data_IF_750041472618
#
_entry.id   IF_750041472618
#
_cell.length_a   1.000
_cell.length_b   1.000
_cell.length_c   1.000
_cell.angle_alpha   90.00
_cell.angle_beta   90.00
_cell.angle_gamma   90.00
#
_symmetry.space_group_name_H-M   'P 1'
#
loop_
_entity.id
_entity.type
_entity.pdbx_description
1 polymer ?
#
# COMPACT_ATOMS: atom_id res chain seq x y z
N UNK A 1 14.91 7.59 9.75
CA UNK A 1 13.87 8.40 9.70
C UNK A 1 14.12 9.51 8.33
N UNK A 2 12.63 8.67 7.40
CA UNK A 2 12.71 9.31 6.23
C UNK A 2 11.61 10.04 5.80
N UNK A 3 11.90 10.76 4.48
CA UNK A 3 10.44 11.68 4.30
C UNK A 3 10.34 11.21 2.83
N UNK A 4 9.23 10.69 2.54
CA UNK A 4 8.94 10.18 1.12
C UNK A 4 8.47 11.48 0.30
N UNK A 5 8.48 12.06 -0.40
CA UNK A 5 7.89 13.48 -1.18
C UNK A 5 7.30 12.88 -2.76
N UNK A 6 6.51 12.53 -2.88
CA UNK A 6 5.16 12.80 -3.97
C UNK A 6 4.57 13.86 -4.62
N UNK A 7 5.45 14.20 -6.06
CA UNK A 7 4.00 15.08 -6.87
C UNK A 7 2.39 15.26 -6.12
N UNK A 8 1.78 16.47 -6.37
CA UNK A 8 0.44 16.01 -6.23
C UNK A 8 -0.33 15.92 -6.89
N UNK A 9 0.10 16.07 -8.60
CA UNK A 9 -0.26 15.81 -9.76
C UNK A 9 -0.56 14.21 -9.40
N UNK A 10 0.89 13.28 -9.44
CA UNK A 10 0.13 11.75 -9.78
C UNK A 10 -0.34 11.29 -8.96
N UNK A 11 -0.29 11.85 -7.63
CA UNK A 11 -1.15 11.98 -6.25
C UNK A 11 -3.09 11.75 -6.85
N UNK A 12 -3.31 13.18 -7.28
CA UNK A 12 -4.40 12.63 -7.76
C UNK A 12 -5.12 12.42 -8.36
N UNK A 13 -4.36 11.46 -9.61
CA UNK A 13 -4.55 10.57 -10.45
C UNK A 13 -5.00 9.49 -9.68
N UNK A 14 -4.39 8.79 -8.60
CA UNK A 14 -4.54 7.83 -7.42
C UNK A 14 -6.12 8.33 -7.08
N UNK A 15 -6.70 9.14 -6.27
CA UNK A 15 -7.36 9.30 -5.69
C UNK A 15 -8.66 9.20 -6.99
N UNK A 16 -8.57 9.69 -8.08
CA UNK A 16 -9.24 9.91 -8.74
C UNK A 16 -9.74 7.98 -9.59
N UNK A 17 -8.83 7.40 -9.20
CA UNK A 17 -9.25 5.78 -9.48
C UNK A 17 -10.18 5.11 -8.60
N UNK A 18 -9.72 5.69 -7.19
CA UNK A 18 -10.01 5.45 -6.05
C UNK A 18 -11.63 5.97 -5.91
N UNK A 19 -11.94 6.91 -6.25
CA UNK A 19 -13.20 7.62 -5.98
C UNK A 19 -14.17 6.97 -7.47
N UNK A 20 -13.63 6.40 -8.71
CA UNK A 20 -14.31 6.17 -9.46
C UNK A 20 -14.09 4.40 -9.42
N UNK A 21 -13.93 3.74 -8.68
CA UNK A 21 -13.77 2.15 -8.28
C UNK A 21 -14.77 2.25 -7.44
N UNK A 22 -15.39 0.42 -7.69
CA UNK A 22 -16.73 -0.29 -7.23
C UNK A 22 -16.69 -1.20 -5.74
N UNK A 23 -14.83 -1.44 -6.05
CA UNK A 23 -14.61 -2.51 -5.11
C UNK A 23 -13.13 -2.20 -4.98
N UNK A 24 -12.33 -3.18 -3.90
CA UNK A 24 -11.36 -2.81 -3.26
C UNK A 24 -10.28 -4.24 -3.35
N UNK A 25 -9.30 -4.10 -2.98
CA UNK A 25 -8.24 -5.62 -2.71
C UNK A 25 -7.74 -5.30 -1.44
N UNK A 26 -8.17 -6.63 -0.34
CA UNK A 26 -7.48 -6.03 0.61
C UNK A 26 -5.59 -6.21 0.48
N UNK A 27 -4.94 -4.79 1.19
CA UNK A 27 -3.81 -4.79 1.73
C UNK A 27 -2.98 -5.63 2.34
N UNK A 28 -1.92 -6.22 2.63
CA UNK A 28 -1.18 -6.73 3.01
C UNK A 28 -1.24 -7.20 4.49
N UNK A 29 -1.57 -5.43 5.28
CA UNK A 29 -1.73 -5.21 6.49
C UNK A 29 -3.19 -5.79 7.00
N UNK A 30 -4.30 -5.59 6.10
CA UNK A 30 -5.87 -6.15 6.25
C UNK A 30 -5.91 -7.73 6.37
N UNK A 31 -5.08 -8.03 5.53
CA UNK A 31 -4.90 -9.42 5.62
C UNK A 31 -4.85 -10.51 7.21
N UNK A 32 -3.31 -9.65 7.51
CA UNK A 32 -3.04 -10.25 9.32
C UNK A 32 -4.03 -9.84 10.21
N UNK A 33 -4.88 -8.73 9.59
CA UNK A 33 -5.78 -8.31 10.96
C UNK A 33 -6.94 -8.79 11.35
N UNK A 34 -7.11 -9.45 12.37
CA UNK A 34 -8.56 -10.28 12.96
C UNK A 34 -9.81 -9.68 12.89
N UNK A 35 -9.74 -8.34 12.38
CA UNK A 35 -10.81 -7.38 12.66
C UNK A 35 -11.79 -7.43 11.29
N UNK A 36 -10.44 -7.72 9.94
CA UNK A 36 -11.30 -7.69 8.74
C UNK A 36 -11.94 -8.99 8.59
N UNK A 37 -12.31 -10.03 9.76
CA UNK A 37 -12.36 -11.40 9.09
C UNK A 37 -14.03 -11.56 10.00
N UNK A 38 -14.81 -12.06 9.56
CA UNK A 38 -16.17 -11.81 10.28
C UNK A 38 -16.24 -12.44 11.69
N UNK A 39 -15.45 -13.41 11.55
CA UNK A 39 -15.25 -14.50 13.10
C UNK A 39 -13.93 -13.78 13.92
N UNK A 40 -13.30 -13.34 13.52
CA UNK A 40 -11.89 -12.34 13.83
C UNK A 40 -10.84 -13.62 14.21
N UNK A 41 -11.14 -14.43 13.17
CA UNK A 41 -10.12 -15.38 12.71
C UNK A 41 -9.22 -15.51 11.46
N UNK A 42 -8.43 -15.29 11.12
CA UNK A 42 -7.62 -15.28 10.39
C UNK A 42 -7.04 -16.56 9.52
N UNK A 43 -7.10 -16.66 8.32
CA UNK A 43 -7.16 -18.04 7.55
C UNK A 43 -6.32 -18.28 6.59
N UNK A 44 -5.55 -18.47 5.73
CA UNK A 44 -4.90 -19.63 4.87
C UNK A 44 -5.86 -19.58 3.78
N UNK A 45 -5.77 -19.39 2.75
CA UNK A 45 -6.00 -20.20 1.46
C UNK A 45 -7.28 -21.73 1.38
N UNK A 46 -6.48 -22.57 2.54
CA UNK A 46 -7.08 -23.58 2.47
C UNK A 46 -8.20 -23.70 3.96
N UNK A 47 -8.33 -22.34 4.29
CA UNK A 47 -9.66 -22.34 5.23
C UNK A 47 -8.66 -22.75 6.72
N UNK A 48 -7.31 -23.00 6.89
CA UNK A 48 -6.64 -23.33 8.35
C UNK A 48 -5.95 -21.98 9.07
N UNK A 49 -6.25 -22.27 10.37
CA UNK A 49 -6.03 -21.02 11.18
C UNK A 49 -3.81 -21.25 11.17
N UNK A 50 -2.97 -20.82 11.54
CA UNK A 50 -1.59 -20.30 11.53
C UNK A 50 -1.32 -21.64 12.42
N UNK A 51 -2.03 -22.03 13.58
CA UNK A 51 -1.44 -23.32 14.38
C UNK A 51 -1.88 -24.84 13.78
N UNK A 52 -2.95 -25.04 12.73
CA UNK A 52 -3.60 -25.74 11.74
C UNK A 52 -2.30 -25.63 10.67
N UNK A 53 -2.09 -25.13 10.26
CA UNK A 53 -0.64 -24.89 8.81
C UNK A 53 0.61 -24.93 9.51
N UNK A 54 1.08 -24.77 10.77
CA UNK A 54 1.99 -25.09 11.11
C UNK A 54 2.10 -26.75 11.24
N UNK A 55 1.04 -27.76 11.90
CA UNK A 55 0.82 -29.11 11.87
C UNK A 55 1.07 -29.72 11.11
N UNK A 56 0.27 -29.20 9.84
CA UNK A 56 0.88 -29.70 8.33
C UNK A 56 2.06 -29.20 7.60
N UNK A 57 3.07 -28.65 8.58
CA UNK A 57 4.22 -28.29 7.97
C UNK A 57 4.61 -27.36 6.98
N UNK A 58 3.63 -26.02 6.70
CA UNK A 58 3.66 -25.48 5.73
C UNK A 58 3.32 -23.91 6.04
N UNK A 59 3.93 -23.38 5.30
CA UNK A 59 4.21 -21.71 5.78
C UNK A 59 2.85 -20.87 6.10
N UNK A 60 2.33 -20.59 7.07
CA UNK A 60 1.03 -19.93 6.91
C UNK A 60 0.98 -18.36 6.43
N UNK A 61 -0.28 -18.13 5.50
CA UNK A 61 0.12 -17.19 4.71
C UNK A 61 -1.88 -16.91 4.38
N UNK A 62 -1.92 -15.27 5.15
CA UNK A 62 -4.21 -15.19 5.27
C UNK A 62 -3.86 -15.22 3.75
N UNK A 63 -5.55 -15.36 3.45
CA UNK A 63 -6.27 -15.55 2.39
C UNK A 63 -7.49 -14.45 2.10
N UNK A 64 -7.20 -13.72 1.37
CA UNK A 64 -8.64 -12.51 0.82
C UNK A 64 -9.84 -12.89 0.66
N UNK A 65 -10.33 -14.48 0.75
CA UNK A 65 -11.10 -15.27 0.17
C UNK A 65 -11.95 -15.17 1.62
N UNK A 66 -11.26 -15.17 2.75
CA UNK A 66 -12.33 -15.38 4.24
C UNK A 66 -12.06 -13.60 4.98
N UNK A 67 -11.65 -12.57 3.97
CA UNK A 67 -12.26 -11.08 4.26
C UNK A 67 -13.46 -11.09 4.14
N UNK A 68 -13.60 -10.40 5.20
CA UNK A 68 -15.41 -9.33 5.12
C UNK A 68 -14.73 -8.43 4.43
N UNK A 69 -14.99 -8.59 2.97
CA UNK A 69 -15.35 -7.54 1.58
C UNK A 69 -15.69 -5.95 2.17
N UNK A 70 -17.04 -5.90 2.60
CA UNK A 70 -17.75 -4.54 3.44
C UNK A 70 -16.88 -4.23 4.31
N UNK A 71 -15.83 -4.14 4.75
CA UNK A 71 -14.49 -3.92 5.72
C UNK A 71 -13.28 -3.24 4.63
N UNK A 72 -13.16 -3.64 3.80
CA UNK A 72 -12.20 -3.01 2.91
C UNK A 72 -12.51 -2.03 2.44
N UNK A 73 -11.49 -0.88 3.14
CA UNK A 73 -11.64 0.66 2.42
C UNK A 73 -10.76 0.59 1.36
N UNK A 74 -11.32 1.81 0.78
CA UNK A 74 -10.18 2.77 -0.35
C UNK A 74 -8.95 3.21 0.64
N UNK A 75 -7.82 2.40 -0.06
CA UNK A 75 -6.75 3.15 0.74
C UNK A 75 -5.36 3.19 -0.87
N UNK A 76 -4.48 4.17 -0.54
CA UNK A 76 -2.94 4.27 -0.89
C UNK A 76 -2.16 3.30 -0.34
N UNK A 77 -1.98 2.17 -1.08
CA UNK A 77 -0.40 1.43 -0.63
C UNK A 77 1.03 1.99 -1.08
N UNK A 78 1.51 2.25 -0.35
CA UNK A 78 3.26 2.56 -0.53
C UNK A 78 4.04 1.08 -1.00
N UNK A 79 4.49 1.28 -1.27
CA UNK A 79 5.49 -0.09 -2.20
C UNK A 79 6.72 0.38 -1.99
N UNK A 80 7.88 -0.38 -1.44
CA UNK A 80 8.91 -0.18 -1.64
C UNK A 80 9.47 -1.88 -2.49
N UNK A 81 10.16 -1.47 -3.61
CA UNK A 81 10.47 -2.81 -4.55
C UNK A 81 11.61 -2.33 -5.61
N UNK A 82 11.11 -2.57 -6.79
CA UNK A 82 11.75 -1.38 -7.61
C UNK A 82 11.50 -0.41 -7.89
N UNK A 83 11.89 0.47 -6.67
CA UNK A 83 11.97 2.26 -6.51
C UNK A 83 10.58 1.84 -4.94
N UNK A 84 9.72 3.16 -5.34
CA UNK A 84 9.03 3.59 -3.98
C UNK A 84 8.28 4.26 -4.46
N UNK A 85 7.35 3.60 -4.61
CA UNK A 85 5.85 4.61 -5.03
C UNK A 85 4.69 3.77 -4.31
N UNK A 86 3.56 5.13 -4.69
CA UNK A 86 2.09 4.64 -4.51
C UNK A 86 1.31 4.47 -5.14
N UNK A 87 0.52 3.37 -5.15
CA UNK A 87 -0.68 2.76 -5.96
C UNK A 87 -2.17 2.69 -5.12
N UNK A 88 -2.99 2.16 -5.70
CA UNK A 88 -4.66 1.94 -5.21
C UNK A 88 -4.56 0.74 -4.56
N UNK A 89 -5.64 0.53 -3.95
CA UNK A 89 -6.50 -0.79 -3.79
C UNK A 89 -7.41 -1.04 -4.53
N UNK A 90 -7.27 0.21 -5.76
CA UNK A 90 -8.79 -0.31 -6.54
C UNK A 90 -9.00 -1.44 -7.51
N UNK A 91 -9.71 -2.60 -7.26
CA UNK A 91 -9.48 -3.57 -8.54
C UNK A 91 -9.76 -2.89 -9.45
N UNK A 92 -9.18 -2.42 -10.52
CA UNK A 92 -9.40 -2.42 -12.00
C UNK A 92 -8.69 -3.66 -12.80
N UNK A 93 -9.40 -3.43 -14.31
CA UNK A 93 -8.36 -3.98 -15.48
C UNK A 93 -6.79 -3.44 -15.17
N UNK A 94 -5.83 -4.21 -15.62
CA UNK A 94 -4.69 -4.25 -16.49
C UNK A 94 -3.81 -3.64 -14.88
N UNK A 95 -2.50 -3.54 -15.46
CA UNK A 95 -0.99 -3.32 -14.10
C UNK A 95 -1.58 -1.72 -13.74
N UNK A 96 -0.90 -1.28 -12.27
CA UNK A 96 -1.24 0.40 -12.21
C UNK A 96 -0.29 1.61 -13.09
N UNK A 97 0.88 0.80 -13.72
CA UNK A 97 1.44 1.47 -14.58
C UNK A 97 0.64 1.41 -16.29
N UNK A 98 0.05 0.50 -16.44
CA UNK A 98 -1.16 0.61 -17.77
C UNK A 98 -1.92 1.65 -18.02
N UNK A 99 -2.50 1.84 -16.56
CA UNK A 99 -3.35 2.59 -15.95
C UNK A 99 -3.11 4.19 -15.46
N UNK A 100 -1.51 4.64 -15.45
CA UNK A 100 -1.27 5.54 -15.35
C UNK A 100 -1.00 5.87 -13.15
N UNK A 101 -1.70 4.95 -12.80
CA UNK A 101 -1.91 4.74 -11.18
C UNK A 101 -1.03 4.69 -10.54
N UNK A 102 0.84 5.11 -10.77
CA UNK A 102 1.52 5.29 -9.93
C UNK A 102 2.01 6.38 -9.88
N UNK A 103 2.49 6.57 -8.77
CA UNK A 103 3.06 7.91 -8.25
C UNK A 103 4.18 7.43 -7.12
N UNK A 104 5.38 7.74 -8.21
CA UNK A 104 6.97 7.57 -7.64
C UNK A 104 7.25 8.55 -6.89
N UNK A 105 7.38 8.01 -5.27
CA UNK A 105 8.83 8.94 -4.50
C UNK A 105 9.89 10.00 -5.21
N UNK A 106 9.98 11.06 -5.24
CA UNK A 106 11.26 11.87 -5.28
C UNK A 106 12.59 10.99 -5.58
N UNK A 107 13.22 10.61 -6.33
CA UNK A 107 14.08 10.15 -6.69
C UNK A 107 14.36 8.24 -6.78
N UNK A 108 13.07 8.00 -6.45
CA UNK A 108 13.08 6.45 -6.52
C UNK A 108 12.26 5.87 -7.38
N UNK A 109 11.97 6.94 -9.08
CA UNK A 109 11.40 6.07 -10.44
C UNK A 109 12.65 5.51 -10.99
N UNK A 110 13.00 4.35 -11.38
CA UNK A 110 13.53 3.41 -12.25
C UNK A 110 13.62 3.74 -13.31
N UNK A 111 12.80 4.46 -13.75
CA UNK A 111 12.60 5.22 -15.48
C UNK A 111 12.85 6.50 -15.75
N UNK A 112 13.51 7.08 -14.52
CA UNK A 112 13.82 8.35 -14.37
C UNK A 112 15.45 8.61 -13.42
N UNK A 113 15.43 7.78 -12.49
CA UNK A 113 16.31 8.17 -11.67
C UNK A 113 17.67 7.33 -11.87
N UNK A 114 18.76 7.48 -11.78
CA UNK A 114 19.71 6.56 -12.41
C UNK A 114 20.07 6.24 -10.64
N UNK A 115 19.94 6.55 -9.23
CA UNK A 115 20.14 6.26 -8.14
C UNK A 115 19.18 5.37 -7.45
N UNK A 116 18.33 5.06 -8.25
CA UNK A 116 16.97 4.84 -7.67
C UNK A 116 16.81 3.88 -6.80
N UNK A 117 17.76 3.13 -6.76
CA UNK A 117 17.81 1.14 -5.54
C UNK A 117 18.13 1.94 -4.65
N UNK A 118 18.99 2.80 -4.75
CA UNK A 118 20.07 3.38 -3.65
C UNK A 118 19.30 4.55 -2.48
N UNK A 119 18.43 4.69 -3.24
CA UNK A 119 17.64 5.69 -2.57
C UNK A 119 16.33 5.24 -2.08
N UNK A 120 15.72 3.66 -3.20
CA UNK A 120 15.12 3.01 -2.07
C UNK A 120 15.50 2.64 -0.95
N UNK A 121 16.74 1.68 -1.13
CA UNK A 121 17.51 1.16 0.09
C UNK A 121 17.66 2.50 1.55
N UNK A 122 17.85 3.62 1.07
CA UNK A 122 17.77 4.68 2.05
C UNK A 122 16.48 5.60 2.24
N UNK A 123 15.37 5.08 1.94
CA UNK A 123 14.35 5.79 1.69
C UNK A 123 13.45 4.70 2.57
N UNK A 124 13.22 3.93 2.55
CA UNK A 124 12.51 2.61 2.30
C UNK A 124 12.92 1.38 3.12
N UNK A 125 14.20 0.96 2.80
CA UNK A 125 14.56 0.18 3.54
C UNK A 125 15.25 -1.23 1.87
N UNK A 126 16.22 -1.94 2.32
CA UNK A 126 16.72 -3.11 1.87
C UNK A 126 15.68 -3.90 0.99
N UNK A 127 14.41 -4.66 2.16
CA UNK A 127 13.62 -5.46 1.37
C UNK A 127 12.35 -4.79 1.00
N UNK A 128 11.77 -5.70 0.53
CA UNK A 128 10.65 -5.39 -0.24
C UNK A 128 9.35 -5.38 0.61
N UNK A 129 8.36 -4.49 0.05
CA UNK A 129 7.26 -4.22 1.21
C UNK A 129 6.13 -3.04 0.80
N UNK A 130 5.51 -3.33 1.36
CA UNK A 130 3.77 -2.45 1.81
C UNK A 130 3.44 -2.02 2.78
N UNK A 131 3.05 -0.63 2.86
CA UNK A 131 2.28 -0.12 4.24
C UNK A 131 1.25 0.61 3.83
N UNK A 132 -0.17 -0.02 4.02
CA UNK A 132 -1.26 0.90 3.77
C UNK A 132 -1.57 2.42 4.54
N UNK A 133 -1.95 3.21 3.45
CA UNK A 133 -1.94 4.78 3.82
C UNK A 133 -3.35 4.94 3.76
N UNK A 134 -3.58 5.51 4.62
CA UNK A 134 -5.18 6.04 4.66
C UNK A 134 -5.30 6.87 3.15
N UNK A 135 -6.61 7.14 2.13
CA UNK A 135 -6.75 7.84 1.42
C UNK A 135 -6.68 9.44 1.67
N UNK A 136 -7.49 9.43 3.13
CA UNK A 136 -7.61 11.13 3.54
C UNK A 136 -6.73 11.42 3.80
N UNK A 137 -5.40 11.13 3.75
CA UNK A 137 -4.15 11.49 3.95
C UNK A 137 -3.95 12.22 2.51
N UNK A 138 -4.35 11.84 1.29
CA UNK A 138 -4.05 12.04 0.29
C UNK A 138 -5.28 13.54 -0.03
N UNK A 139 -6.11 13.19 0.09
CA UNK A 139 -7.51 13.54 0.37
C UNK A 139 -7.07 15.26 0.74
N UNK A 140 -6.71 15.25 2.08
CA UNK A 140 -5.93 16.40 2.27
C UNK A 140 -4.85 17.42 2.09
N UNK A 141 -3.70 16.45 1.96
CA UNK A 141 -2.77 16.93 0.91
C UNK A 141 -2.76 17.89 -0.42
N UNK A 142 -3.81 17.35 -1.19
CA UNK A 142 -4.55 17.65 -2.89
C UNK A 142 -5.02 18.74 -2.27
N UNK A 143 -6.10 19.16 -1.06
CA UNK A 143 -6.07 20.37 -1.00
C UNK A 143 -5.76 21.33 -0.57
N UNK A 144 -4.57 21.18 0.35
CA UNK A 144 -3.96 21.92 1.74
C UNK A 144 -2.22 22.23 1.12
N UNK A 145 -1.81 21.06 0.33
CA UNK A 145 -0.10 21.21 -0.14
C UNK A 145 0.49 21.04 -1.39
N UNK A 146 1.40 21.64 -1.85
CA UNK A 146 2.04 21.64 -3.22
C UNK A 146 2.70 19.86 -2.94
N UNK A 147 3.00 19.10 -2.39
CA UNK A 147 3.56 17.83 -2.42
C UNK A 147 2.35 17.22 -1.40
N UNK A 148 2.22 15.52 -1.53
CA UNK A 148 2.33 14.63 -0.34
C UNK A 148 3.07 14.12 -0.05
N UNK A 149 3.62 14.16 1.18
CA UNK A 149 4.58 13.77 2.00
C UNK A 149 4.34 13.06 3.41
N UNK A 150 5.59 11.91 3.46
CA UNK A 150 5.24 10.77 4.39
C UNK A 150 6.43 10.69 5.14
N UNK A 151 6.31 10.60 6.55
CA UNK A 151 7.43 10.18 7.20
C UNK A 151 7.51 9.03 7.32
N UNK A 152 8.56 8.51 6.93
CA UNK A 152 8.72 7.19 7.01
C UNK A 152 9.53 6.52 8.33
N UNK A 153 9.35 5.84 9.16
CA UNK A 153 10.44 5.00 10.15
C UNK A 153 10.33 3.36 10.32
N UNK A 154 10.85 2.92 11.03
CA UNK A 154 10.84 1.54 10.80
C UNK A 154 9.52 0.55 11.49
N UNK A 155 8.58 1.70 12.44
CA UNK A 155 8.03 0.87 12.85
C UNK A 155 6.44 2.32 12.85
N UNK A 156 6.50 3.28 12.34
CA UNK A 156 5.86 4.21 11.82
C UNK A 156 5.52 4.63 10.70
N UNK A 157 4.26 5.18 9.99
CA UNK A 157 4.62 6.07 9.11
C UNK A 157 3.85 7.14 9.64
N UNK A 158 3.78 8.17 9.27
CA UNK A 158 2.84 9.79 9.51
C UNK A 158 2.89 11.13 8.76
N UNK A 159 1.33 11.21 7.99
CA UNK A 159 1.36 12.22 7.23
C UNK A 159 2.32 13.88 7.69
N UNK A 160 2.74 14.10 6.84
CA UNK A 160 3.58 15.64 7.09
C UNK A 160 2.58 17.06 6.79
N UNK A 161 1.78 17.74 7.78
CA UNK A 161 1.31 18.49 7.32
C UNK A 161 1.83 19.94 7.30
N UNK A 162 2.44 19.69 7.86
CA UNK A 162 3.72 21.45 6.97
C UNK A 162 5.07 21.05 7.60
#
# INVERSE_FOLDING_TARGET
>A
MSVLTFKIHDVKKLIEELDAASSFSPSTDDLFNPEMYSDGIVRDKNGRTEQEAEKHGGMFWPSEDFIDQSKVKPALILVGDHGVYLITNAKADGSPISRGTVAYAKGCNPGLDDDFYENKCNLFGGDDGSVRIPSEWARWAIQNQKAFRIKLTTNSVELMQG
#
